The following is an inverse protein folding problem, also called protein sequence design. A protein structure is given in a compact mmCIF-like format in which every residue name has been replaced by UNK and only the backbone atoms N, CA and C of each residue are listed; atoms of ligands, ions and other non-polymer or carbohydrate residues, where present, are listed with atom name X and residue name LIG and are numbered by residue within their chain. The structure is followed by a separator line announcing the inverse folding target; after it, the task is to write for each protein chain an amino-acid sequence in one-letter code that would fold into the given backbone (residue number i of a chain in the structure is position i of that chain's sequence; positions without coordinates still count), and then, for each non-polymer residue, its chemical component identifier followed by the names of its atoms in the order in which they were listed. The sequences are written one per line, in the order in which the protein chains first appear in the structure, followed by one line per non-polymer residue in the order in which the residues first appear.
data_IF_956813164056
#
_entry.id   IF_956813164056
#
_cell.length_a   1.000
_cell.length_b   1.000
_cell.length_c   1.000
_cell.angle_alpha   90.00
_cell.angle_beta   90.00
_cell.angle_gamma   90.00
#
_symmetry.space_group_name_H-M   'P 1'
#
loop_
_entity.id
_entity.type
_entity.pdbx_description
1 polymer ?
#
# COMPACT_ATOMS: atom_id res chain seq x y z
N UNK A 1 -9.80 4.36 9.39
CA UNK A 1 -10.09 5.18 8.99
C UNK A 1 -10.36 7.16 9.87
N UNK A 2 -11.04 6.21 10.94
CA UNK A 2 -11.32 7.39 12.21
C UNK A 2 -9.80 7.91 12.36
N UNK A 3 -8.64 7.22 12.61
CA UNK A 3 -7.21 8.19 12.88
C UNK A 3 -6.65 8.72 11.91
N UNK A 4 -6.90 8.39 10.74
CA UNK A 4 -5.96 8.76 9.64
C UNK A 4 -7.18 10.14 9.13
N UNK A 5 -8.18 9.48 8.79
CA UNK A 5 -8.91 10.93 8.27
C UNK A 5 -9.88 11.83 8.79
N UNK A 6 -9.76 11.33 10.26
CA UNK A 6 -10.70 12.30 11.50
C UNK A 6 -12.15 12.43 10.90
N UNK A 7 -12.63 10.67 10.58
CA UNK A 7 -14.10 10.84 10.30
C UNK A 7 -14.65 10.08 11.32
N UNK A 8 -15.92 10.61 11.94
CA UNK A 8 -16.42 10.47 13.32
C UNK A 8 -17.23 9.38 12.92
N UNK A 9 -17.99 8.78 11.91
CA UNK A 9 -19.02 8.02 11.92
C UNK A 9 -18.64 7.31 10.19
N UNK A 10 -17.18 6.62 10.08
CA UNK A 10 -16.90 6.28 8.55
C UNK A 10 -18.09 5.09 7.78
N UNK A 11 -18.24 4.50 8.90
CA UNK A 11 -19.04 3.20 8.29
C UNK A 11 -20.36 4.34 7.79
N UNK A 12 -21.45 5.17 8.01
CA UNK A 12 -22.32 5.64 8.01
C UNK A 12 -22.42 6.70 7.09
N UNK A 13 -20.70 7.02 6.94
CA UNK A 13 -20.71 7.38 5.55
C UNK A 13 -20.48 6.42 4.03
N UNK A 14 -19.76 5.75 4.07
CA UNK A 14 -19.48 4.62 3.23
C UNK A 14 -21.26 3.66 3.03
N UNK A 15 -22.20 3.43 4.22
CA UNK A 15 -23.27 3.01 3.73
C UNK A 15 -24.19 4.35 3.20
N UNK A 16 -23.83 5.31 3.20
CA UNK A 16 -24.53 6.62 2.47
C UNK A 16 -24.05 6.80 1.23
N UNK A 17 -22.28 6.62 0.97
CA UNK A 17 -21.90 6.58 -0.46
C UNK A 17 -22.44 5.57 -1.59
N UNK A 18 -22.36 4.42 -0.75
CA UNK A 18 -23.63 3.04 -1.52
C UNK A 18 -24.65 3.28 -2.06
N UNK A 19 -25.79 4.44 -0.75
CA UNK A 19 -27.12 4.45 -1.22
C UNK A 19 -26.95 5.52 -2.41
N UNK A 20 -25.98 5.88 -2.74
CA UNK A 20 -25.97 6.97 -3.55
C UNK A 20 -25.68 6.89 -4.55
N UNK A 21 -25.40 5.15 -4.84
CA UNK A 21 -24.89 4.87 -5.96
C UNK A 21 -22.85 4.70 -6.26
N UNK A 22 -22.63 5.07 -5.45
CA UNK A 22 -21.28 5.00 -5.34
C UNK A 22 -20.92 3.96 -5.67
N UNK A 23 -19.74 3.54 -6.16
CA UNK A 23 -18.88 2.29 -6.77
C UNK A 23 -17.76 2.33 -5.51
N UNK A 24 -17.40 1.54 -5.22
CA UNK A 24 -15.92 1.19 -3.99
C UNK A 24 -15.14 0.33 -4.97
N UNK A 25 -13.69 0.88 -4.79
CA UNK A 25 -12.69 0.41 -5.65
C UNK A 25 -11.79 0.18 -4.13
N UNK A 26 -11.24 -1.37 -3.26
CA UNK A 26 -10.53 -1.43 -2.18
C UNK A 26 -9.27 -1.76 -3.08
N UNK A 27 -8.27 -1.19 -2.78
CA UNK A 27 -6.90 -1.64 -3.39
C UNK A 27 -6.05 -1.57 -1.51
N UNK A 28 -5.58 -3.01 -1.47
CA UNK A 28 -4.56 -3.29 -0.35
C UNK A 28 -2.99 -3.69 -0.75
N UNK A 29 -2.49 -3.78 -0.18
CA UNK A 29 -0.88 -4.29 -0.01
C UNK A 29 -0.81 -5.50 0.53
N UNK A 30 -0.28 -6.68 -0.31
CA UNK A 30 0.08 -8.27 0.60
C UNK A 30 1.19 -8.01 1.54
N UNK A 31 2.27 -7.44 0.68
CA UNK A 31 3.56 -6.71 1.19
C UNK A 31 3.74 -5.80 1.97
N UNK A 32 3.19 -6.66 3.70
CA UNK A 32 3.27 -5.64 4.52
C UNK A 32 4.63 -5.66 5.57
N UNK A 33 5.98 -6.27 5.33
CA UNK A 33 6.69 -5.79 6.00
C UNK A 33 7.71 -4.67 4.64
N UNK A 34 7.67 -4.90 3.71
CA UNK A 34 8.23 -4.47 2.14
C UNK A 34 7.37 -2.74 2.37
N UNK A 35 6.43 -2.47 2.81
CA UNK A 35 5.73 -1.52 2.91
C UNK A 35 5.80 -0.56 3.93
N UNK A 36 6.12 -1.50 5.44
CA UNK A 36 6.30 -0.70 6.23
C UNK A 36 7.93 -0.49 6.55
N UNK A 37 8.79 -1.16 5.99
CA UNK A 37 9.90 -0.62 5.76
C UNK A 37 10.05 0.43 5.09
N UNK A 38 9.32 0.67 3.87
CA UNK A 38 9.20 1.60 2.65
C UNK A 38 8.66 3.02 3.32
N UNK A 39 7.62 2.52 4.14
CA UNK A 39 7.05 3.90 4.57
C UNK A 39 8.53 4.64 5.92
N UNK A 40 9.30 3.95 6.49
CA UNK A 40 9.85 4.47 8.01
C UNK A 40 10.65 5.14 6.94
N UNK A 41 11.72 4.08 5.66
CA UNK A 41 12.60 4.86 5.39
C UNK A 41 12.32 6.06 4.95
N UNK A 42 11.28 6.13 4.10
CA UNK A 42 10.72 7.75 3.06
C UNK A 42 9.86 8.79 3.96
N UNK A 43 9.96 8.33 5.52
CA UNK A 43 9.93 9.53 6.64
C UNK A 43 11.04 9.64 6.64
N UNK A 44 12.40 8.98 6.59
CA UNK A 44 13.62 9.80 7.39
C UNK A 44 14.13 10.54 5.70
N UNK A 45 14.18 9.90 5.33
CA UNK A 45 14.80 10.61 3.25
C UNK A 45 13.77 11.66 3.00
N UNK A 46 12.63 11.88 3.16
CA UNK A 46 11.71 13.17 2.64
C UNK A 46 11.10 12.90 1.47
N UNK A 47 11.47 12.06 0.49
CA UNK A 47 10.49 11.89 -1.01
C UNK A 47 9.92 10.12 -0.82
N UNK A 48 8.81 10.23 -1.16
CA UNK A 48 8.23 9.61 -1.78
C UNK A 48 7.27 9.39 -2.83
N UNK A 49 7.51 10.20 -4.21
CA UNK A 49 7.54 10.59 -5.74
C UNK A 49 8.52 11.48 -6.19
N UNK A 50 9.14 10.31 -8.02
CA UNK A 50 10.20 11.28 -8.40
C UNK A 50 9.66 10.85 -9.85
N UNK A 51 9.93 11.93 -10.95
CA UNK A 51 9.41 11.49 -12.20
C UNK A 51 10.24 10.90 -12.91
N UNK A 52 10.01 10.66 -14.35
CA UNK A 52 11.03 9.88 -15.40
C UNK A 52 12.13 10.68 -15.52
N UNK A 53 11.87 11.94 -15.68
CA UNK A 53 13.18 12.66 -15.86
C UNK A 53 13.71 13.61 -15.08
N UNK A 54 13.95 12.75 -13.81
CA UNK A 54 14.84 13.60 -13.06
C UNK A 54 16.19 12.34 -12.74
N UNK A 55 16.53 11.36 -13.57
CA UNK A 55 17.88 10.72 -13.55
C UNK A 55 17.76 9.56 -12.41
N UNK A 56 19.06 9.06 -12.49
CA UNK A 56 19.63 8.35 -11.27
C UNK A 56 19.76 8.69 -9.96
N UNK A 57 18.96 8.73 -8.82
CA UNK A 57 19.74 9.77 -7.42
C UNK A 57 20.43 8.20 -7.14
N UNK A 58 21.66 8.74 -6.56
CA UNK A 58 22.41 7.92 -5.42
C UNK A 58 21.70 7.87 -4.35
N UNK A 59 21.39 7.03 -3.57
CA UNK A 59 20.50 6.95 -2.78
C UNK A 59 21.84 6.45 -1.54
N UNK A 60 22.17 7.54 -0.52
CA UNK A 60 22.51 6.50 0.74
C UNK A 60 22.07 5.83 1.34
N UNK A 61 22.67 4.52 1.73
CA UNK A 61 21.96 3.43 2.64
C UNK A 61 21.76 4.68 4.21
N UNK A 62 20.58 3.77 4.28
CA UNK A 62 20.00 4.99 5.71
C UNK A 62 20.00 3.19 6.82
N UNK A 63 20.15 4.01 7.93
CA UNK A 63 19.73 3.14 9.37
C UNK A 63 18.21 3.39 9.63
N UNK A 64 17.88 2.61 10.12
CA UNK A 64 16.18 2.48 10.50
C UNK A 64 15.96 1.94 11.59
N UNK A 65 15.43 2.37 12.97
CA UNK A 65 14.57 1.99 13.87
C UNK A 65 13.89 0.87 13.77
N UNK A 66 14.55 -0.42 14.46
CA UNK A 66 13.01 -1.57 14.31
C UNK A 66 11.90 -1.32 14.87
N UNK A 67 11.72 -0.70 15.67
CA UNK A 67 10.44 -0.45 16.69
C UNK A 67 9.71 0.46 15.51
N UNK A 68 10.45 1.53 15.20
CA UNK A 68 9.40 2.11 14.67
C UNK A 68 8.99 1.38 13.33
N UNK A 69 9.67 0.41 12.79
CA UNK A 69 8.92 -0.51 11.76
C UNK A 69 8.03 -1.29 12.56
N UNK A 70 8.28 -2.22 13.35
CA UNK A 70 7.25 -2.94 14.51
C UNK A 70 5.80 -1.86 14.62
N UNK A 71 6.10 -0.76 15.15
CA UNK A 71 4.38 -0.61 15.39
C UNK A 71 3.92 0.45 14.04
N UNK A 72 4.97 0.61 13.06
CA UNK A 72 4.09 0.34 11.45
C UNK A 72 3.68 -0.58 10.93
N UNK A 73 4.07 -1.67 11.36
CA UNK A 73 2.92 -3.20 11.11
C UNK A 73 2.18 -3.56 12.29
N UNK A 74 2.03 -3.07 13.01
CA UNK A 74 0.50 -2.65 14.10
C UNK A 74 0.07 -2.11 13.37
N UNK A 75 0.11 -0.88 13.29
CA UNK A 75 -0.68 0.14 12.61
C UNK A 75 -1.50 -0.52 10.95
N UNK A 76 -0.70 -1.14 10.77
CA UNK A 76 -1.23 -1.34 9.09
C UNK A 76 -2.60 -2.68 9.50
N UNK A 77 -1.72 -3.41 10.71
CA UNK A 77 -3.23 -4.64 10.97
C UNK A 77 -4.27 -4.27 11.55
N UNK A 78 -3.87 -3.24 12.79
CA UNK A 78 -5.08 -2.67 12.96
C UNK A 78 -6.05 -1.60 11.99
N UNK A 79 -5.22 -1.32 10.88
CA UNK A 79 -6.29 -0.61 9.51
C UNK A 79 -7.06 -1.78 9.03
N UNK A 80 -6.04 -2.59 8.53
CA UNK A 80 -6.51 -3.61 8.02
C UNK A 80 -7.79 -4.22 8.26
N UNK A 81 -7.97 -4.43 9.63
CA UNK A 81 -9.16 -4.96 10.18
C UNK A 81 -9.92 -4.36 10.62
N UNK A 82 -10.04 -2.99 10.52
CA UNK A 82 -10.87 -1.73 10.75
C UNK A 82 -11.48 -1.74 9.14
N UNK A 83 -10.64 -1.41 7.83
CA UNK A 83 -11.48 -1.95 6.53
C UNK A 83 -12.16 -2.85 6.41
N UNK A 84 -11.89 -3.80 7.07
CA UNK A 84 -12.51 -5.08 6.23
C UNK A 84 -14.44 -5.14 7.52
N UNK A 85 -13.78 -4.73 8.71
CA UNK A 85 -15.25 -4.46 9.43
C UNK A 85 -15.64 -3.14 8.58
N UNK A 86 -15.28 -2.29 8.29
CA UNK A 86 -15.87 -1.27 7.77
C UNK A 86 -17.05 -1.80 6.45
N UNK A 87 -16.30 -2.97 5.60
CA UNK A 87 -16.39 -3.13 3.79
C UNK A 87 -17.41 -4.12 4.07
N UNK A 88 -17.73 -4.79 5.34
CA UNK A 88 -18.70 -5.83 6.24
C UNK A 88 -20.35 -5.58 5.24
N UNK A 89 -20.75 -5.94 4.21
CA UNK A 89 -21.76 -5.68 3.24
C UNK A 89 -21.96 -4.72 2.84
N UNK A 90 -20.88 -3.94 2.32
CA UNK A 90 -20.35 -3.00 1.34
C UNK A 90 -19.92 -3.35 -0.50
N UNK A 91 -21.06 -3.37 -1.06
CA UNK A 91 -20.03 -4.07 -2.26
C UNK A 91 -19.05 -3.58 -2.71
N UNK A 92 -18.12 -4.09 -2.55
CA UNK A 92 -16.74 -3.54 -3.64
C UNK A 92 -15.86 -4.52 -4.57
N UNK A 93 -15.34 -3.86 -5.51
CA UNK A 93 -14.45 -4.39 -6.15
C UNK A 93 -12.55 -4.27 -5.41
N UNK A 94 -12.08 -6.10 -4.49
CA UNK A 94 -11.13 -5.68 -4.47
C UNK A 94 -9.70 -5.80 -5.44
N UNK A 95 -8.87 -4.82 -4.74
CA UNK A 95 -7.71 -5.28 -5.77
C UNK A 95 -6.61 -5.41 -5.21
N UNK A 96 -5.54 -5.69 -5.24
CA UNK A 96 -3.88 -6.41 -4.85
C UNK A 96 -3.21 -5.36 -5.12
N UNK A 97 -2.35 -4.55 -5.01
CA UNK A 97 -1.26 -3.87 -5.52
C UNK A 97 -0.36 -5.02 -5.94
N UNK A 98 0.52 -5.92 -5.73
CA UNK A 98 0.90 -6.65 -6.23
C UNK A 98 0.70 -7.38 -7.37
N UNK A 99 -0.66 -7.59 -7.39
CA UNK A 99 -1.13 -8.59 -9.02
C UNK A 99 -1.70 -7.71 -9.36
N UNK A 100 -2.21 -6.11 -8.76
CA UNK A 100 -2.67 -5.73 -10.50
C UNK A 100 -1.97 -4.47 -10.43
N UNK A 101 -1.14 -3.95 -10.00
CA UNK A 101 -0.63 -2.58 -9.94
C UNK A 101 0.95 -2.53 -10.30
N UNK A 102 1.66 -3.60 -9.18
CA UNK A 102 3.11 -3.56 -9.70
C UNK A 102 3.97 -4.19 -10.72
N UNK A 103 3.49 -5.06 -11.57
CA UNK A 103 3.66 -5.40 -12.80
C UNK A 103 2.90 -4.09 -14.13
N UNK A 104 3.64 -3.69 -14.81
CA UNK A 104 3.07 -2.66 -15.79
C UNK A 104 2.15 -3.60 -16.98
N UNK A 105 2.53 -5.00 -17.38
CA UNK A 105 1.93 -5.51 -17.95
C UNK A 105 0.52 -5.86 -17.76
N UNK A 106 -0.07 -6.34 -15.88
CA UNK A 106 -1.17 -5.95 -15.67
C UNK A 106 -1.93 -5.05 -15.38
N UNK A 107 -1.70 -3.48 -15.85
CA UNK A 107 -2.21 -2.75 -15.67
C UNK A 107 -3.69 -2.34 -16.88
N UNK A 108 -3.40 -2.62 -17.68
CA UNK A 108 -4.82 -2.79 -18.88
C UNK A 108 -5.48 -3.55 -18.36
N UNK A 109 -5.40 -4.86 -17.54
CA UNK A 109 -6.26 -6.01 -17.36
C UNK A 109 -6.92 -5.34 -16.57
N UNK A 110 -5.89 -4.48 -15.13
CA UNK A 110 -6.50 -4.06 -14.01
C UNK A 110 -7.70 -2.95 -14.57
N UNK A 111 -7.14 -2.43 -15.68
CA UNK A 111 -8.05 -1.08 -15.94
C UNK A 111 -9.59 -1.67 -16.52
N UNK A 112 -9.42 -2.94 -17.34
CA UNK A 112 -10.44 -3.33 -18.06
C UNK A 112 -11.67 -4.12 -16.87
N UNK A 113 -10.89 -4.58 -15.62
CA UNK A 113 -12.01 -5.03 -15.24
C UNK A 113 -12.44 -3.78 -14.06
N UNK A 114 -11.79 -2.36 -14.00
CA UNK A 114 -12.51 -1.31 -13.07
C UNK A 114 -13.54 -0.69 -13.85
N UNK A 115 -13.52 -1.13 -15.27
CA UNK A 115 -14.32 -0.45 -16.33
C UNK A 115 -15.10 -0.84 -16.50
N UNK A 116 -15.21 -2.91 -16.39
CA UNK A 116 -16.66 -3.26 -15.92
C UNK A 116 -17.25 -3.09 -15.00
N UNK A 117 -16.37 -2.87 -14.25
CA UNK A 117 -16.94 -2.67 -12.47
C UNK A 117 -18.01 -1.37 -12.21
N UNK A 118 -17.43 -0.17 -13.17
CA UNK A 118 -17.58 1.08 -13.00
C UNK A 118 -19.12 1.00 -14.36
N UNK A 119 -19.44 0.01 -15.19
CA UNK A 119 -20.27 -0.20 -17.00
C UNK A 119 -19.44 1.13 -17.37
N UNK A 120 -18.46 1.06 -17.52
CA UNK A 120 -18.02 2.02 -18.29
C UNK A 120 -16.75 0.97 -19.97
N UNK A 121 -16.68 1.82 -20.89
CA UNK A 121 -16.51 1.42 -22.42
C UNK A 121 -14.71 0.77 -22.36
N UNK A 122 -13.89 -0.01 -22.32
CA UNK A 122 -12.62 -0.36 -22.11
C UNK A 122 -12.01 0.73 -23.02
N UNK A 123 -10.88 1.46 -22.54
CA UNK A 123 -10.21 2.12 -23.30
C UNK A 123 -8.56 2.02 -22.96
N UNK A 124 -7.79 2.24 -23.52
CA UNK A 124 -6.21 1.71 -23.34
C UNK A 124 -5.93 2.63 -22.26
N UNK A 125 -5.04 2.41 -21.38
CA UNK A 125 -4.21 2.81 -20.06
C UNK A 125 -2.15 2.86 -20.60
N UNK A 126 -2.08 4.09 -20.31
CA UNK A 126 -0.52 3.99 -20.24
C UNK A 126 0.06 4.69 -18.38
N UNK A 127 0.33 3.79 -17.69
CA UNK A 127 1.02 4.51 -16.86
C UNK A 127 2.25 5.00 -16.88
N UNK A 128 1.95 6.73 -16.55
CA UNK A 128 3.58 7.45 -16.85
C UNK A 128 4.27 7.91 -15.20
N UNK A 129 3.73 7.00 -14.42
CA UNK A 129 4.48 7.08 -12.82
C UNK A 129 5.56 5.99 -12.72
N UNK A 130 6.43 5.64 -12.77
CA UNK A 130 7.01 4.05 -11.96
C UNK A 130 7.36 4.78 -10.36
N UNK A 131 7.92 3.47 -9.55
CA UNK A 131 7.86 2.78 -8.19
C UNK A 131 9.11 3.07 -8.17
N UNK A 132 9.45 4.38 -6.81
CA UNK A 132 11.14 4.78 -6.71
C UNK A 132 11.86 3.79 -6.06
N UNK A 133 11.27 3.02 -5.17
CA UNK A 133 11.58 2.14 -4.45
C UNK A 133 12.51 1.13 -5.08
N UNK A 134 13.40 0.79 -5.11
CA UNK A 134 14.10 -0.53 -5.72
C UNK A 134 13.30 -1.79 -4.88
N UNK A 135 13.58 -2.78 -5.92
CA UNK A 135 12.60 -3.95 -5.30
C UNK A 135 13.77 -4.55 -4.35
N UNK A 136 14.70 -4.15 -4.01
CA UNK A 136 15.81 -5.14 -3.15
C UNK A 136 15.72 -4.01 -1.78
N UNK A 137 15.33 -4.04 -0.64
CA UNK A 137 15.15 -2.99 0.09
C UNK A 137 16.31 -3.47 1.44
N UNK A 138 17.26 -4.85 0.99
CA UNK A 138 18.42 -4.98 1.81
C UNK A 138 19.51 -4.08 0.94
N UNK A 139 19.42 -3.50 -0.01
CA UNK A 139 20.72 -2.78 -0.73
C UNK A 139 20.59 -0.93 -0.33
N UNK A 140 18.99 -1.08 0.61
CA UNK A 140 19.00 0.57 0.85
C UNK A 140 18.92 0.52 1.86
N UNK A 141 19.29 -0.41 3.28
CA UNK A 141 19.46 -0.24 4.35
C UNK A 141 20.20 -0.74 4.97
N UNK A 142 20.93 0.35 5.87
CA UNK A 142 22.34 -0.72 6.52
C UNK A 142 22.27 -1.88 7.57
N UNK A 143 21.08 -1.49 8.32
CA UNK A 143 20.99 -2.53 9.67
C UNK A 143 19.78 -3.29 8.97
N UNK A 144 19.91 -3.85 8.15
CA UNK A 144 18.59 -5.05 7.27
C UNK A 144 18.49 -5.90 7.91
N UNK A 145 19.09 -6.71 8.51
CA UNK A 145 19.14 -7.91 8.86
C UNK A 145 18.60 -7.78 10.82
N UNK A 146 19.10 -6.76 11.42
CA UNK A 146 18.54 -6.15 12.51
C UNK A 146 16.97 -6.09 12.75
N UNK A 147 16.88 -5.24 11.22
CA UNK A 147 15.03 -4.80 11.06
C UNK A 147 14.45 -6.37 11.18
N UNK A 148 14.85 -7.39 10.01
CA UNK A 148 14.35 -8.49 9.76
C UNK A 148 14.59 -9.68 10.96
N UNK A 149 15.66 -9.27 12.56
CA UNK A 149 15.43 -10.09 13.54
C UNK A 149 14.71 -9.89 14.29
N UNK A 150 14.19 -8.27 14.34
CA UNK A 150 13.33 -7.64 15.43
C UNK A 150 12.12 -8.68 14.96
N UNK A 151 11.27 -8.31 13.66
CA UNK A 151 10.28 -9.00 12.96
C UNK A 151 10.47 -10.32 13.59
N UNK A 152 11.42 -11.07 12.95
CA UNK A 152 11.10 -12.85 13.31
C UNK A 152 10.80 -12.71 14.82
N UNK A 153 11.61 -12.28 16.04
CA UNK A 153 11.36 -12.37 17.24
C UNK A 153 9.71 -11.67 17.84
N UNK A 154 9.38 -10.77 17.34
CA UNK A 154 8.24 -10.47 17.52
C UNK A 154 6.92 -11.41 16.71
N UNK A 155 5.43 -11.24 16.90
CA UNK A 155 4.97 -11.74 16.53
C UNK A 155 4.11 -11.91 15.27
N UNK A 156 4.80 -10.74 14.62
CA UNK A 156 4.92 -10.67 13.40
C UNK A 156 5.41 -11.46 12.29
N UNK A 157 6.43 -12.29 12.63
CA UNK A 157 7.22 -13.00 12.27
C UNK A 157 6.37 -13.88 11.04
N UNK A 158 5.52 -13.77 10.38
CA UNK A 158 4.20 -14.51 9.63
C UNK A 158 4.24 -13.52 8.44
N UNK A 159 4.67 -12.63 8.61
CA UNK A 159 4.85 -11.83 7.68
C UNK A 159 6.06 -11.61 6.28
N UNK A 160 6.84 -11.85 7.21
CA UNK A 160 8.29 -12.67 6.55
C UNK A 160 8.09 -13.65 5.34
N UNK A 161 7.14 -14.24 5.80
CA UNK A 161 7.39 -15.59 4.95
C UNK A 161 6.85 -15.34 3.37
#
# INVERSE_FOLDING_TARGET
MTDIHNMEEPRRFLDWLNSQGFKVIYLRRKERFKHAVSLVTSAKVGKLHHRKKEGHLKREPVEINPTEVLETISKFESCYQEEINLLQGIPHLPLIYEENLANGEEHQKTADLVFDYLQLEPEKVKAKLVKIMPQDLAETILNYEEVVGAVKQSKYAHILA
#
